data_IF_899879249000
#
_entry.id   IF_899879249000
#
_cell.length_a   1.000
_cell.length_b   1.000
_cell.length_c   1.000
_cell.angle_alpha   90.00
_cell.angle_beta   90.00
_cell.angle_gamma   90.00
#
_symmetry.space_group_name_H-M   'P 1'
#
loop_
_entity.id
_entity.type
_entity.pdbx_description
1 polymer ?
#
# COMPACT_ATOMS: atom_id res chain seq x y z
N UNK A 1 -10.85 15.67 -2.91
CA UNK A 1 -10.23 14.60 -2.42
C UNK A 1 -10.41 14.54 -1.07
N UNK A 2 -10.82 13.36 -0.36
CA UNK A 2 -11.07 12.87 1.14
C UNK A 2 -9.84 12.81 1.29
N UNK A 3 -8.97 13.47 2.26
CA UNK A 3 -7.72 12.83 3.37
C UNK A 3 -8.20 11.59 3.60
N UNK A 4 -8.11 10.25 3.17
CA UNK A 4 -8.40 8.90 4.59
C UNK A 4 -6.97 8.82 5.54
N UNK A 5 -5.89 9.15 4.95
CA UNK A 5 -4.88 9.08 6.07
C UNK A 5 -5.29 10.42 7.06
N UNK A 6 -5.87 11.51 7.09
CA UNK A 6 -6.51 11.97 8.33
C UNK A 6 -7.90 11.09 8.86
N UNK A 7 -8.52 11.17 8.02
CA UNK A 7 -10.11 10.29 8.46
C UNK A 7 -9.54 8.98 9.53
N UNK A 8 -8.58 7.85 9.35
CA UNK A 8 -8.18 6.72 9.42
C UNK A 8 -7.14 6.91 10.76
N UNK A 9 -6.59 8.22 10.84
CA UNK A 9 -5.65 8.87 11.97
C UNK A 9 -7.02 9.09 13.55
N UNK A 10 -7.94 9.71 12.99
CA UNK A 10 -8.85 10.53 13.85
C UNK A 10 -9.69 9.32 14.30
N UNK A 11 -9.80 7.80 13.43
CA UNK A 11 -10.70 7.19 13.13
C UNK A 11 -10.59 5.92 12.89
N UNK A 12 -10.00 4.82 13.73
CA UNK A 12 -9.45 3.75 13.04
C UNK A 12 -10.69 2.92 13.03
N UNK A 13 -12.02 3.00 13.19
CA UNK A 13 -13.28 2.53 12.52
C UNK A 13 -13.94 2.14 11.54
N UNK A 14 -13.24 3.20 10.77
CA UNK A 14 -13.05 3.84 9.31
C UNK A 14 -12.04 3.11 8.38
N UNK A 15 -11.38 1.87 8.91
CA UNK A 15 -10.45 1.03 8.15
C UNK A 15 -11.06 0.34 6.85
N UNK A 16 -12.16 0.14 7.25
CA UNK A 16 -12.77 -1.18 6.37
C UNK A 16 -13.65 -0.05 4.98
N UNK A 17 -13.83 1.04 5.47
CA UNK A 17 -14.55 2.03 4.54
C UNK A 17 -13.48 2.25 3.66
N UNK A 18 -12.18 2.78 4.39
CA UNK A 18 -11.11 3.64 3.52
C UNK A 18 -10.36 1.65 2.50
N UNK A 19 -10.34 0.95 2.74
CA UNK A 19 -9.96 -0.39 2.27
C UNK A 19 -11.21 -0.72 0.64
N UNK A 20 -12.24 -0.74 1.14
CA UNK A 20 -13.17 -0.37 -0.28
C UNK A 20 -13.23 0.49 -1.00
N UNK A 21 -12.48 1.79 -0.64
CA UNK A 21 -12.56 2.89 -1.11
C UNK A 21 -11.03 2.74 -2.31
N UNK A 22 -9.97 2.38 -1.47
CA UNK A 22 -8.89 2.16 -2.07
C UNK A 22 -8.62 0.84 -3.07
N UNK A 23 -9.91 -0.42 -2.73
CA UNK A 23 -10.09 -1.66 -3.75
C UNK A 23 -10.58 -0.69 -4.84
N UNK A 24 -11.83 -0.07 -5.05
CA UNK A 24 -12.55 0.61 -6.14
C UNK A 24 -11.57 1.53 -6.93
N UNK A 25 -10.65 2.15 -6.39
CA UNK A 25 -9.71 3.26 -7.36
C UNK A 25 -8.72 2.02 -7.45
N UNK A 26 -8.25 1.26 -6.98
CA UNK A 26 -7.26 0.14 -7.80
C UNK A 26 -7.46 -0.43 -9.07
N UNK A 27 -8.96 -0.83 -9.19
CA UNK A 27 -9.72 -1.69 -10.10
C UNK A 27 -9.19 -0.63 -11.21
N UNK A 28 -10.04 0.52 -10.77
CA UNK A 28 -9.55 1.85 -12.43
C UNK A 28 -8.43 1.64 -12.32
N UNK A 29 -7.72 2.08 -11.30
CA UNK A 29 -5.94 2.11 -12.23
C UNK A 29 -5.56 0.77 -12.75
N UNK A 30 -5.79 -0.22 -12.66
CA UNK A 30 -5.22 -2.03 -13.04
C UNK A 30 -6.48 -1.06 -14.95
N UNK A 31 -7.12 -0.80 -15.04
CA UNK A 31 -7.40 -0.75 -16.30
C UNK A 31 -6.44 0.16 -17.26
N UNK A 32 -5.94 1.43 -16.38
CA UNK A 32 -5.29 2.61 -16.62
C UNK A 32 -4.16 1.46 -17.46
N UNK A 33 -3.22 0.87 -16.66
CA UNK A 33 -2.50 0.62 -17.25
C UNK A 33 -2.27 -0.15 -18.60
N UNK A 34 -3.27 -0.85 -19.06
CA UNK A 34 -3.68 -1.02 -20.29
C UNK A 34 -2.90 -0.72 -21.44
N UNK A 35 -2.37 -0.64 -22.52
CA UNK A 35 -1.91 0.20 -23.89
C UNK A 35 -3.01 0.25 -24.59
N UNK A 36 -3.56 1.00 -24.97
CA UNK A 36 -4.78 0.79 -26.14
C UNK A 36 -5.06 2.23 -26.73
N UNK A 37 -5.31 1.96 -27.96
CA UNK A 37 -5.86 3.23 -28.57
C UNK A 37 -4.36 4.12 -29.48
N UNK A 38 -4.27 5.29 -29.32
CA UNK A 38 -3.50 6.40 -29.93
C UNK A 38 -2.15 6.32 -28.21
N UNK A 39 -1.27 6.44 -29.27
CA UNK A 39 0.09 5.93 -28.33
C UNK A 39 0.61 7.59 -28.05
N UNK A 40 0.40 8.30 -29.05
CA UNK A 40 0.91 10.16 -28.54
C UNK A 40 -0.23 10.51 -27.58
N UNK A 41 -1.66 10.71 -27.47
CA UNK A 41 -2.25 10.75 -26.11
C UNK A 41 -2.02 9.89 -25.17
N UNK A 42 -1.86 8.57 -24.97
CA UNK A 42 -1.62 7.96 -23.65
C UNK A 42 0.00 8.50 -23.13
N UNK A 43 0.59 8.79 -24.38
CA UNK A 43 1.95 9.31 -23.36
C UNK A 43 1.86 10.63 -23.02
N UNK A 44 0.78 11.74 -23.42
CA UNK A 44 0.64 12.86 -22.82
C UNK A 44 -0.04 12.81 -21.91
N UNK A 45 -0.33 12.06 -21.78
CA UNK A 45 -1.08 11.83 -20.07
C UNK A 45 -0.68 10.86 -18.66
N UNK A 46 0.12 10.23 -19.48
CA UNK A 46 0.95 9.56 -18.48
C UNK A 46 1.39 10.26 -17.39
N UNK A 47 2.32 11.05 -17.43
CA UNK A 47 2.43 11.81 -16.33
C UNK A 47 1.83 12.15 -15.09
N UNK A 48 0.49 12.44 -16.05
CA UNK A 48 -0.31 12.62 -14.92
C UNK A 48 -1.31 11.91 -14.26
N UNK A 49 -0.99 10.39 -14.40
CA UNK A 49 -2.09 9.47 -13.93
C UNK A 49 -1.00 8.47 -13.35
N UNK A 50 0.26 8.90 -13.42
CA UNK A 50 1.40 8.42 -12.76
C UNK A 50 1.27 9.27 -11.03
N UNK A 51 1.26 10.44 -11.58
CA UNK A 51 1.03 10.99 -10.00
C UNK A 51 0.17 10.89 -9.29
N UNK A 52 -0.88 11.33 -9.95
CA UNK A 52 -2.38 11.01 -9.21
C UNK A 52 -2.25 9.27 -8.89
N UNK A 53 -1.51 8.50 -9.14
CA UNK A 53 -1.69 7.04 -8.42
C UNK A 53 -0.59 6.76 -7.44
N UNK A 54 0.33 7.74 -7.86
CA UNK A 54 1.47 7.64 -6.92
C UNK A 54 1.45 8.30 -5.56
N UNK A 55 0.45 9.82 -6.00
CA UNK A 55 -0.27 10.27 -4.18
C UNK A 55 -1.26 9.34 -3.74
N UNK A 56 -2.07 8.47 -4.53
CA UNK A 56 -2.73 7.46 -3.48
C UNK A 56 -1.89 6.59 -2.88
N UNK A 57 -0.63 5.75 -3.54
CA UNK A 57 -0.23 5.00 -2.72
C UNK A 57 1.24 5.55 -1.99
N UNK A 58 0.83 6.42 -1.67
CA UNK A 58 2.12 7.38 -0.77
C UNK A 58 0.85 7.69 0.76
N UNK A 59 -0.56 7.77 0.45
CA UNK A 59 -1.28 8.09 1.42
C UNK A 59 -1.39 6.55 1.63
N UNK A 60 -1.76 5.06 0.82
CA UNK A 60 -1.85 4.34 1.45
C UNK A 60 -0.39 3.97 2.45
N UNK A 61 0.27 4.55 2.16
CA UNK A 61 1.84 3.67 2.79
C UNK A 61 1.71 5.02 4.05
N UNK A 62 1.53 6.17 4.24
CA UNK A 62 1.58 6.74 5.00
C UNK A 62 0.18 5.97 6.68
N UNK A 63 -0.65 5.75 6.17
CA UNK A 63 -1.63 4.82 6.84
C UNK A 63 -1.02 3.32 7.54
N UNK A 64 -0.30 2.45 6.53
CA UNK A 64 0.62 1.76 6.77
C UNK A 64 1.13 1.89 7.85
N UNK A 65 2.06 3.37 8.26
CA UNK A 65 2.93 3.62 9.10
C UNK A 65 2.15 3.92 10.33
N UNK A 66 1.06 4.74 10.22
CA UNK A 66 0.47 5.03 11.47
C UNK A 66 -0.52 3.59 12.31
N UNK A 67 -0.77 2.49 11.60
CA UNK A 67 -0.66 1.67 11.92
C UNK A 67 0.18 0.39 12.45
N UNK A 68 1.63 0.51 11.82
CA UNK A 68 2.65 -0.19 12.59
C UNK A 68 2.74 0.57 13.93
N UNK A 69 2.74 1.62 13.82
CA UNK A 69 3.22 2.24 15.53
C UNK A 69 2.11 2.19 16.47
N UNK A 70 0.20 2.37 15.80
CA UNK A 70 -0.30 1.62 17.29
C UNK A 70 -0.03 0.61 17.44
N UNK A 71 0.07 -0.61 16.45
CA UNK A 71 0.17 -2.12 16.79
C UNK A 71 1.59 -1.91 18.06
N UNK A 72 2.68 -1.16 17.23
CA UNK A 72 3.65 -1.64 18.87
C UNK A 72 3.60 -0.61 19.84
N UNK A 73 2.72 0.14 20.12
CA UNK A 73 1.80 1.15 21.28
C UNK A 73 1.41 -0.36 22.18
N UNK A 74 0.44 -0.98 21.37
CA UNK A 74 -0.41 -2.17 21.90
C UNK A 74 0.29 -3.27 22.85
N UNK A 75 1.21 -3.50 21.81
CA UNK A 75 2.62 -4.50 22.77
C UNK A 75 2.98 -3.97 23.32
N UNK A 76 3.68 -2.84 23.59
CA UNK A 76 4.71 -1.96 24.44
C UNK A 76 3.15 -2.32 25.87
N UNK A 77 2.06 -1.80 25.76
CA UNK A 77 1.07 -1.59 26.31
C UNK A 77 0.79 -2.93 27.47
N UNK A 78 0.91 -3.98 26.87
CA UNK A 78 0.66 -5.23 27.50
C UNK A 78 2.06 -5.91 28.09
N UNK A 79 2.88 -5.51 27.18
CA UNK A 79 4.42 -5.58 27.85
C UNK A 79 4.93 -5.40 29.20
N UNK A 80 4.69 -4.04 29.57
CA UNK A 80 4.56 -3.33 31.07
C UNK A 80 3.89 -3.83 31.91
N UNK A 81 2.02 -4.34 31.46
CA UNK A 81 1.42 -4.84 32.40
C UNK A 81 1.72 -6.15 32.65
N UNK A 82 2.30 -7.12 31.85
CA UNK A 82 3.26 -8.62 31.95
C UNK A 82 4.52 -8.23 33.09
N UNK A 83 5.24 -7.39 32.76
CA UNK A 83 6.31 -6.87 33.43
C UNK A 83 6.19 -6.33 34.92
N UNK A 84 5.04 -5.40 34.81
CA UNK A 84 4.39 -4.93 36.38
C UNK A 84 3.72 -5.99 37.42
N UNK A 85 3.19 -6.84 36.48
CA UNK A 85 2.21 -7.68 37.73
C UNK A 85 2.67 -9.06 38.02
N UNK A 86 3.97 -9.83 37.15
CA UNK A 86 4.65 -10.95 37.40
C UNK A 86 6.00 -10.80 38.04
N UNK A 87 6.19 -9.56 38.05
CA UNK A 87 8.08 -9.71 38.68
C UNK A 87 8.58 -10.35 39.47
N UNK A 88 7.77 -11.63 40.09
CA UNK A 88 8.40 -12.83 41.00
C UNK A 88 8.50 -13.95 40.35
N UNK A 89 7.99 -14.24 39.21
CA UNK A 89 7.69 -15.48 38.15
C UNK A 89 8.02 -15.66 37.02
N UNK A 90 8.82 -14.31 36.11
CA UNK A 90 8.38 -13.97 34.87
C UNK A 90 9.85 -13.82 34.32
N UNK A 91 10.24 -13.83 33.13
CA UNK A 91 11.37 -13.61 32.71
C UNK A 91 11.14 -12.16 31.78
N UNK A 92 11.80 -11.77 31.34
CA UNK A 92 11.56 -10.42 30.38
C UNK A 92 10.76 -11.01 29.33
N UNK A 93 11.95 -12.40 28.46
CA UNK A 93 11.78 -12.52 27.25
C UNK A 93 10.02 -13.57 27.38
N UNK A 94 9.76 -13.96 28.62
CA UNK A 94 8.31 -14.30 28.97
C UNK A 94 7.25 -13.55 28.59
N UNK A 95 7.56 -12.70 29.64
CA UNK A 95 6.61 -11.09 29.30
C UNK A 95 6.46 -10.87 27.70
N UNK A 96 7.42 -10.38 27.36
CA UNK A 96 7.18 -10.27 25.53
C UNK A 96 6.57 -10.80 24.74
N UNK A 97 6.73 -12.95 24.79
CA UNK A 97 6.08 -13.33 24.15
C UNK A 97 5.08 -13.85 24.70
N UNK A 98 3.98 -13.66 25.79
CA UNK A 98 2.74 -13.32 26.21
C UNK A 98 2.04 -11.94 25.79
N UNK A 99 2.94 -10.81 26.00
CA UNK A 99 2.30 -9.77 25.30
C UNK A 99 2.46 -10.01 23.88
N UNK A 100 3.15 -10.46 23.11
CA UNK A 100 2.83 -10.60 21.52
C UNK A 100 1.58 -11.63 21.39
N UNK A 101 1.32 -12.63 22.18
CA UNK A 101 0.08 -13.68 21.99
C UNK A 101 -1.22 -13.63 22.71
N UNK A 102 -1.19 -12.30 23.04
CA UNK A 102 -2.24 -11.69 23.38
C UNK A 102 -3.67 -11.06 21.86
N UNK A 103 -4.60 -11.85 22.36
CA UNK A 103 -5.73 -11.50 21.19
C UNK A 103 -5.86 -10.18 20.64
N UNK A 104 -5.81 -8.87 21.35
CA UNK A 104 -5.31 -7.93 20.56
C UNK A 104 -4.41 -7.58 20.21
N UNK A 105 -3.44 -7.75 20.07
CA UNK A 105 -1.90 -7.54 19.47
C UNK A 105 -2.00 -8.65 18.33
N UNK A 106 -2.69 -9.99 17.98
CA UNK A 106 -2.77 -10.51 17.39
C UNK A 106 -3.48 -10.33 16.46
N UNK A 107 -4.90 -10.03 16.46
CA UNK A 107 -6.01 -9.10 15.44
C UNK A 107 -5.21 -7.77 15.45
N UNK A 108 -4.92 -6.76 16.03
CA UNK A 108 -4.39 -5.72 15.07
C UNK A 108 -2.92 -6.57 14.38
N UNK A 109 -2.43 -6.99 14.21
CA UNK A 109 -1.37 -7.69 13.79
C UNK A 109 -2.21 -8.30 12.05
N UNK A 110 -2.65 -8.46 12.39
CA UNK A 110 -3.87 -9.15 11.14
C UNK A 110 -4.56 -8.17 10.50
N UNK A 111 -4.87 -7.18 10.84
CA UNK A 111 -5.46 -5.85 9.92
C UNK A 111 -3.98 -5.23 9.74
N UNK A 112 -3.13 -5.16 10.36
CA UNK A 112 -1.96 -4.49 9.59
C UNK A 112 -1.44 -5.13 8.53
N UNK A 113 -1.43 -6.45 8.27
CA UNK A 113 -1.08 -7.33 7.34
C UNK A 113 -2.19 -7.38 6.32
N UNK A 114 -3.47 -7.01 6.51
CA UNK A 114 -4.55 -6.96 5.25
C UNK A 114 -4.31 -5.46 4.76
N UNK A 115 -3.89 -4.58 5.60
CA UNK A 115 -3.46 -3.44 4.79
C UNK A 115 -2.35 -3.23 4.00
N UNK A 116 -1.05 -4.06 5.04
CA UNK A 116 0.25 -4.43 3.91
C UNK A 116 0.09 -4.84 2.69
N UNK A 117 -0.97 -6.15 2.55
CA UNK A 117 -1.25 -6.37 1.35
C UNK A 117 -1.95 -5.31 0.12
N UNK A 118 -3.13 -4.33 0.66
CA UNK A 118 -3.29 -3.76 -0.30
C UNK A 118 -2.52 -2.44 -0.86
N UNK A 119 -1.52 -1.95 0.10
CA UNK A 119 -0.36 -1.53 -0.28
C UNK A 119 0.22 -1.97 -1.59
N UNK A 120 0.60 -3.45 -1.07
CA UNK A 120 1.56 -4.10 -2.29
C UNK A 120 0.87 -4.45 -3.63
N UNK A 121 -0.55 -4.68 -3.85
CA UNK A 121 -1.57 -4.57 -4.54
C UNK A 121 -0.93 -2.77 -5.48
N UNK A 122 -1.34 -1.53 -4.78
CA UNK A 122 -0.68 -0.67 -5.30
C UNK A 122 0.35 -0.69 -6.01
N UNK A 123 1.39 -0.78 -5.23
CA UNK A 123 3.10 -1.19 -5.64
C UNK A 123 3.04 -1.89 -7.04
N UNK A 124 2.37 -2.62 -7.40
CA UNK A 124 1.77 -3.61 -8.42
C UNK A 124 1.74 -2.33 -9.97
N UNK A 125 0.76 -1.19 -9.63
CA UNK A 125 -0.23 -1.22 -10.72
C UNK A 125 1.34 0.43 -10.95
N UNK A 126 1.57 0.43 -10.20
CA UNK A 126 2.87 1.81 -10.28
C UNK A 126 4.24 1.39 -10.84
N UNK A 127 4.65 0.11 -10.87
CA UNK A 127 5.50 -1.18 -11.45
C UNK A 127 5.07 -0.92 -12.66
N UNK A 128 3.91 -1.42 -12.83
CA UNK A 128 2.89 -1.70 -14.36
C UNK A 128 2.90 -0.71 -15.32
N UNK A 129 2.42 0.84 -14.22
CA UNK A 129 2.68 2.22 -15.08
C UNK A 129 4.48 2.40 -15.53
N UNK A 130 5.06 2.08 -14.82
CA UNK A 130 6.23 2.08 -15.28
C UNK A 130 6.92 1.49 -16.65
N UNK A 131 6.73 0.26 -16.40
CA UNK A 131 6.85 -0.59 -17.43
C UNK A 131 5.62 -0.44 -18.85
N UNK A 132 4.64 0.66 -18.63
CA UNK A 132 4.07 1.33 -19.64
C UNK A 132 4.42 2.11 -20.48
N UNK A 133 5.52 3.11 -19.46
CA UNK A 133 5.89 3.95 -20.30
C UNK A 133 7.46 3.39 -20.73
N UNK A 134 8.16 2.84 -20.40
CA UNK A 134 9.24 1.91 -21.18
C UNK A 134 9.03 1.15 -22.53
N UNK A 135 7.41 0.68 -22.61
CA UNK A 135 6.90 -0.07 -23.86
C UNK A 135 6.44 1.05 -24.75
N UNK A 136 5.84 2.45 -24.33
CA UNK A 136 5.45 3.44 -24.86
C UNK A 136 7.18 4.22 -25.51
N UNK A 137 7.89 4.41 -24.51
CA UNK A 137 9.06 4.47 -25.55
C UNK A 137 10.04 3.75 -26.81
N UNK A 138 9.98 2.73 -26.23
CA UNK A 138 10.68 1.57 -27.13
C UNK A 138 9.87 1.46 -28.73
N UNK A 139 8.29 1.73 -28.44
CA UNK A 139 7.53 1.53 -29.83
C UNK A 139 7.72 2.95 -30.49
N UNK A 140 7.92 4.45 -29.82
CA UNK A 140 8.27 5.14 -30.63
C UNK A 140 9.74 5.06 -31.12
N UNK A 141 10.72 4.76 -30.41
CA UNK A 141 12.16 4.91 -30.51
C UNK A 141 12.27 3.56 -32.16
N UNK A 142 11.28 3.01 -32.15
CA UNK A 142 11.06 1.85 -33.54
C UNK A 142 10.34 2.53 -34.76
N UNK A 143 9.61 3.76 -33.87
CA UNK A 143 8.78 4.18 -35.28
C UNK A 143 9.76 5.66 -36.23
N UNK A 144 10.18 6.28 -35.04
CA UNK A 144 11.09 7.11 -35.95
C UNK A 144 12.33 6.38 -36.45
N UNK A 145 13.20 5.00 -36.39
CA UNK A 145 13.86 4.47 -37.13
C UNK A 145 13.14 3.95 -38.13
N UNK A 146 12.24 3.71 -38.35
CA UNK A 146 11.38 3.38 -39.72
C UNK A 146 11.25 2.05 -39.23
N UNK A 147 11.59 1.00 -38.48
CA UNK A 147 11.85 0.00 -37.96
C UNK A 147 10.30 -1.01 -37.59
N UNK A 148 9.15 -0.60 -37.57
CA UNK A 148 7.89 -1.07 -37.52
C UNK A 148 7.03 -1.80 -37.74
N UNK A 149 8.08 -2.68 -38.97
CA UNK A 149 7.53 -4.06 -39.41
C UNK A 149 8.67 -5.21 -39.17
N UNK A 150 9.32 -4.93 -38.16
CA UNK A 150 10.24 -6.29 -37.65
C UNK A 150 9.78 -7.22 -37.69
N UNK A 151 9.51 -7.86 -38.16
CA UNK A 151 9.06 -9.27 -38.13
C UNK A 151 10.19 -10.26 -37.42
N UNK A 152 9.69 -11.08 -36.46
CA UNK A 152 10.63 -12.05 -35.29
C UNK A 152 11.31 -13.64 -36.38
#
# INVERSE_FOLDING_TARGET
>A
MANWFSIVIQDISKIPDAILHYETELDKASAEVKLHGNIEKQSASMPGVVEERFRQLQEVEGILKHLEIQHRRLRTKHYKKYLENYQRALTSRDAEKYAEGEDEVCDYEALVNEWALLRNKWLGVIKALDQKQWHITNIVKLRVAGMEDANL
#
